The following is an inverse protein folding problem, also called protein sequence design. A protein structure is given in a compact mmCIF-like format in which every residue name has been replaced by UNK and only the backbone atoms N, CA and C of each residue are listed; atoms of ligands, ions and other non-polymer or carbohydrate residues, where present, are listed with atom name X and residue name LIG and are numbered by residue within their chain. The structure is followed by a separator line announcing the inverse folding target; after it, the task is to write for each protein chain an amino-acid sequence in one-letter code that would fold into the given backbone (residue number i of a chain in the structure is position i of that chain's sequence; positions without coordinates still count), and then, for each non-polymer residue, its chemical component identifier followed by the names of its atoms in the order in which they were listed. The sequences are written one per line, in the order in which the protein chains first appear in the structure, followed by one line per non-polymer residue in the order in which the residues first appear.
data_IF_048788455279
#
_entry.id   IF_048788455279
#
_cell.length_a   1.000
_cell.length_b   1.000
_cell.length_c   1.000
_cell.angle_alpha   90.00
_cell.angle_beta   90.00
_cell.angle_gamma   90.00
#
_symmetry.space_group_name_H-M   'P 1'
#
loop_
_entity.id
_entity.type
_entity.pdbx_description
1 polymer ?
#
# COMPACT_ATOMS: atom_id res chain seq x y z
N UNK A 1 17.26 -19.43 16.58
CA UNK A 1 16.33 -18.18 16.30
C UNK A 1 16.97 -17.67 14.99
N UNK A 2 17.11 -18.24 13.97
CA UNK A 2 17.39 -17.60 12.29
C UNK A 2 17.00 -16.50 12.25
N UNK A 3 18.31 -15.24 12.09
CA UNK A 3 18.43 -13.92 11.92
C UNK A 3 17.35 -13.36 10.97
N UNK A 4 16.09 -13.59 10.80
CA UNK A 4 15.12 -13.25 9.68
C UNK A 4 14.95 -11.65 9.74
N UNK A 5 16.26 -11.16 8.87
CA UNK A 5 16.51 -10.27 8.37
C UNK A 5 16.15 -10.18 6.83
N UNK A 6 15.00 -8.63 6.77
CA UNK A 6 14.23 -8.72 5.83
C UNK A 6 14.96 -8.46 4.53
N UNK A 7 14.72 -9.05 3.32
CA UNK A 7 15.36 -9.10 2.20
C UNK A 7 15.49 -8.09 1.49
N UNK A 8 16.49 -6.99 0.84
CA UNK A 8 16.73 -6.46 0.58
C UNK A 8 16.81 -6.43 -1.39
N UNK A 9 16.46 -6.25 -2.46
CA UNK A 9 16.59 -6.01 -4.01
C UNK A 9 16.50 -4.54 -4.69
N UNK A 10 17.28 -5.05 -5.51
CA UNK A 10 17.07 -2.97 -6.43
C UNK A 10 16.07 -3.42 -7.22
N UNK A 11 15.45 -2.12 -7.82
CA UNK A 11 14.43 -1.79 -8.68
C UNK A 11 14.29 -2.32 -10.24
N UNK A 12 15.69 -3.09 -10.44
CA UNK A 12 15.67 -3.86 -11.93
C UNK A 12 15.66 -5.21 -11.34
N UNK A 13 15.34 -5.92 -10.21
CA UNK A 13 14.83 -7.20 -10.27
C UNK A 13 13.96 -7.89 -11.11
N UNK A 14 13.69 -8.91 -10.79
CA UNK A 14 13.11 -9.78 -11.68
C UNK A 14 11.89 -10.06 -10.78
N UNK A 15 10.63 -10.08 -11.60
CA UNK A 15 9.31 -9.54 -10.52
C UNK A 15 9.05 -11.17 -10.07
N UNK A 16 9.27 -12.35 -10.81
CA UNK A 16 9.11 -13.41 -9.86
C UNK A 16 10.11 -13.54 -8.51
N UNK A 17 11.35 -12.99 -8.60
CA UNK A 17 11.83 -12.89 -7.65
C UNK A 17 11.38 -12.32 -6.39
N UNK A 18 11.04 -10.82 -6.83
CA UNK A 18 9.97 -10.05 -5.87
C UNK A 18 8.45 -11.19 -5.21
N UNK A 19 7.97 -11.77 -6.56
CA UNK A 19 6.96 -12.20 -5.59
C UNK A 19 7.22 -13.81 -4.85
N UNK A 20 7.92 -14.63 -5.28
CA UNK A 20 8.73 -15.44 -4.17
C UNK A 20 9.32 -14.76 -2.75
N UNK A 21 9.75 -13.59 -2.91
CA UNK A 21 9.93 -12.96 -1.29
C UNK A 21 9.21 -12.49 -0.41
N UNK A 22 7.73 -12.30 -1.08
CA UNK A 22 6.68 -11.52 -0.53
C UNK A 22 5.49 -13.11 -0.33
N UNK A 23 6.05 -14.18 -0.79
CA UNK A 23 5.26 -15.46 -0.20
C UNK A 23 5.82 -16.25 0.60
N UNK A 24 7.02 -15.86 0.69
CA UNK A 24 7.92 -16.41 1.73
C UNK A 24 8.24 -15.81 2.95
N UNK A 25 8.40 -14.30 2.75
CA UNK A 25 8.78 -13.51 3.97
C UNK A 25 7.16 -12.54 4.13
N UNK A 26 6.49 -12.06 3.53
CA UNK A 26 5.83 -11.26 3.48
C UNK A 26 5.51 -9.81 3.43
N UNK A 27 7.25 -9.48 3.51
CA UNK A 27 7.74 -8.33 2.79
C UNK A 27 9.26 -8.45 2.12
N UNK A 28 9.56 -6.98 1.29
CA UNK A 28 10.64 -7.45 0.65
C UNK A 28 10.99 -5.66 0.59
N UNK A 29 12.07 -5.49 0.69
CA UNK A 29 12.31 -4.34 0.12
C UNK A 29 12.99 -3.74 -0.89
N UNK A 30 12.74 -2.92 -2.02
CA UNK A 30 13.25 -2.46 -2.98
C UNK A 30 14.07 -1.48 -2.92
N UNK A 31 15.25 -1.14 -3.39
CA UNK A 31 16.12 -0.47 -3.29
C UNK A 31 16.01 0.57 -4.71
N UNK A 32 16.19 1.70 -4.74
CA UNK A 32 16.14 2.44 -6.22
C UNK A 32 14.86 2.66 -6.77
N UNK A 33 13.88 2.35 -5.59
CA UNK A 33 12.33 2.33 -6.43
C UNK A 33 11.93 3.56 -6.75
N UNK A 34 12.07 4.98 -6.40
CA UNK A 34 12.15 6.22 -7.03
C UNK A 34 13.48 6.50 -7.36
N UNK A 35 13.19 7.35 -8.77
CA UNK A 35 14.50 8.00 -8.81
C UNK A 35 14.49 9.24 -7.95
N UNK A 36 15.13 10.04 -7.82
CA UNK A 36 15.80 11.27 -7.22
C UNK A 36 14.74 12.32 -7.21
N UNK A 37 14.42 12.67 -8.71
CA UNK A 37 13.84 13.92 -9.21
C UNK A 37 12.30 13.75 -8.97
N UNK A 38 12.15 12.51 -9.11
CA UNK A 38 10.45 12.07 -9.03
C UNK A 38 10.24 12.05 -7.52
N UNK A 39 10.94 11.76 -6.69
CA UNK A 39 11.04 11.64 -4.87
C UNK A 39 10.93 13.02 -4.92
N UNK A 40 11.60 14.22 -5.47
CA UNK A 40 12.40 15.79 -4.79
C UNK A 40 10.48 16.09 -5.80
N UNK A 41 9.90 15.67 -6.56
CA UNK A 41 8.96 16.33 -7.25
C UNK A 41 7.59 16.20 -5.95
N UNK A 42 7.49 14.84 -6.13
CA UNK A 42 6.27 14.27 -5.04
C UNK A 42 6.70 15.03 -3.97
N UNK A 43 7.98 15.43 -2.81
CA UNK A 43 8.08 16.35 -2.06
C UNK A 43 8.20 17.52 -2.17
N UNK A 44 8.01 17.94 -3.22
CA UNK A 44 7.64 19.70 -3.71
C UNK A 44 5.72 19.88 -3.44
N UNK A 45 4.99 18.89 -4.08
CA UNK A 45 3.79 18.42 -4.41
C UNK A 45 3.14 18.09 -2.53
N UNK A 46 3.98 17.59 -1.65
CA UNK A 46 3.17 16.97 -0.78
C UNK A 46 4.05 17.29 0.79
N UNK A 47 5.06 18.13 0.95
CA UNK A 47 5.50 18.46 1.68
C UNK A 47 5.07 19.79 2.28
N UNK A 48 5.84 20.30 1.86
CA UNK A 48 4.73 21.73 2.54
C UNK A 48 3.34 21.98 2.88
N UNK A 49 2.63 20.76 2.30
CA UNK A 49 1.16 20.71 2.48
C UNK A 49 0.66 20.36 4.56
N UNK A 50 1.87 18.84 4.29
CA UNK A 50 1.86 18.59 5.79
C UNK A 50 1.97 19.41 6.43
N UNK A 51 2.71 20.95 6.92
CA UNK A 51 2.27 21.77 7.77
C UNK A 51 1.29 21.95 8.28
N UNK A 52 0.16 22.08 8.17
CA UNK A 52 -1.49 22.24 7.87
C UNK A 52 -2.23 20.95 8.46
N UNK A 53 -1.87 19.77 8.73
CA UNK A 53 -1.48 18.66 9.56
C UNK A 53 -1.79 18.55 10.51
N UNK A 54 -2.38 18.31 11.57
CA UNK A 54 -1.87 18.23 13.20
C UNK A 54 -2.09 16.80 13.59
N UNK A 55 -1.62 16.47 14.48
CA UNK A 55 -0.70 14.66 14.83
C UNK A 55 -2.49 14.31 15.38
N UNK A 56 -2.20 12.97 15.36
CA UNK A 56 -2.82 12.21 15.36
C UNK A 56 -3.45 11.96 16.55
N UNK A 57 -4.97 11.70 17.10
CA UNK A 57 -5.38 11.65 18.36
C UNK A 57 -5.80 10.09 19.58
N UNK A 58 -4.58 9.21 18.55
CA UNK A 58 -5.01 8.04 19.59
C UNK A 58 -3.36 7.23 19.03
N UNK A 59 -3.50 6.32 20.04
CA UNK A 59 -2.43 4.91 20.27
C UNK A 59 -2.11 4.45 18.72
N UNK A 60 -2.62 4.19 17.44
CA UNK A 60 -2.40 3.91 16.20
C UNK A 60 -2.65 4.98 15.76
N UNK A 61 -3.36 6.06 15.29
CA UNK A 61 -2.42 7.50 14.53
C UNK A 61 -1.41 8.29 14.85
N UNK A 62 -1.31 8.10 15.95
CA UNK A 62 -0.18 8.95 16.37
C UNK A 62 -0.21 10.15 17.00
N UNK A 63 0.15 10.13 18.37
CA UNK A 63 0.17 11.57 18.88
C UNK A 63 1.13 12.64 18.53
N UNK A 64 2.60 11.94 18.07
CA UNK A 64 3.13 12.87 17.16
C UNK A 64 3.36 12.63 15.80
N UNK A 65 2.62 12.06 15.43
CA UNK A 65 2.40 11.54 13.74
C UNK A 65 1.37 12.19 12.89
N UNK A 66 1.47 12.81 11.88
CA UNK A 66 0.96 13.45 11.14
C UNK A 66 0.74 12.85 9.89
N UNK A 67 -0.22 12.88 9.12
CA UNK A 67 -1.01 12.30 8.75
C UNK A 67 -1.67 13.14 6.92
N UNK A 68 -1.54 12.78 5.98
CA UNK A 68 -2.41 13.37 5.27
C UNK A 68 -2.53 12.60 3.54
N UNK A 69 -3.87 12.38 3.38
CA UNK A 69 -4.46 11.47 2.51
C UNK A 69 -4.56 12.12 1.61
N UNK A 70 -5.49 10.89 0.25
CA UNK A 70 -5.76 11.78 -0.75
C UNK A 70 -5.02 12.25 -1.67
N UNK A 71 -3.25 11.37 -1.93
CA UNK A 71 -2.47 11.81 -2.54
C UNK A 71 -2.31 11.84 -4.09
N UNK A 72 -3.45 11.03 -4.68
CA UNK A 72 -3.85 11.25 -6.04
C UNK A 72 -4.49 12.88 -6.50
N UNK A 73 -5.08 12.97 -5.84
CA UNK A 73 -5.96 14.41 -6.21
C UNK A 73 -4.65 15.69 -5.65
N UNK A 74 -2.98 15.34 -4.81
CA UNK A 74 -2.26 16.20 -4.64
C UNK A 74 -1.09 15.86 -5.71
N UNK A 75 -0.83 14.89 -5.80
CA UNK A 75 0.54 14.95 -6.96
C UNK A 75 0.29 13.95 -7.90
N UNK A 76 0.67 14.25 -9.02
CA UNK A 76 0.64 13.54 -10.57
C UNK A 76 1.86 12.92 -10.37
N UNK A 77 2.73 12.65 -9.48
CA UNK A 77 4.01 12.01 -9.38
C UNK A 77 3.33 11.04 -8.51
N UNK A 78 2.56 10.49 -8.14
CA UNK A 78 2.20 9.52 -7.52
C UNK A 78 1.68 8.28 -8.48
N UNK A 79 1.69 8.85 -9.61
CA UNK A 79 1.84 7.43 -10.82
C UNK A 79 3.15 6.94 -11.22
N UNK A 80 4.32 7.38 -10.73
CA UNK A 80 5.43 6.63 -10.69
C UNK A 80 5.53 5.78 -9.59
N UNK A 81 5.14 5.58 -8.71
CA UNK A 81 4.82 4.88 -7.22
C UNK A 81 3.46 3.83 -7.82
N UNK A 82 2.26 4.27 -8.01
CA UNK A 82 1.42 3.52 -8.78
C UNK A 82 1.82 2.24 -9.87
N UNK A 83 2.19 2.80 -10.74
CA UNK A 83 2.63 1.94 -12.03
C UNK A 83 4.17 1.07 -12.03
N UNK A 84 4.73 1.70 -10.49
CA UNK A 84 6.20 1.07 -10.25
C UNK A 84 6.26 -0.49 -11.20
N UNK A 85 6.75 -1.20 -11.80
CA UNK A 85 6.77 -3.07 -12.19
C UNK A 85 6.48 -3.75 -10.82
N UNK A 86 7.43 -3.86 -9.84
CA UNK A 86 7.85 -4.87 -9.12
C UNK A 86 6.81 -4.61 -7.90
N UNK A 87 5.68 -2.92 -7.99
CA UNK A 87 4.61 -2.79 -6.85
C UNK A 87 3.09 -3.73 -7.44
N UNK A 88 3.29 -3.11 -8.80
CA UNK A 88 1.85 -2.96 -9.36
C UNK A 88 2.10 -4.83 -10.18
N UNK A 89 2.99 -4.97 -10.66
CA UNK A 89 3.02 -6.59 -10.62
C UNK A 89 2.99 -7.48 -9.88
N UNK A 90 4.07 -7.18 -8.95
CA UNK A 90 3.52 -8.56 -7.14
C UNK A 90 1.88 -8.56 -6.92
N UNK A 91 1.34 -7.18 -6.45
CA UNK A 91 -0.28 -6.83 -6.44
C UNK A 91 -1.35 -7.84 -7.94
N UNK A 92 -0.55 -7.19 -8.88
CA UNK A 92 -1.50 -8.00 -9.98
C UNK A 92 -1.46 -9.80 -9.41
N UNK A 93 0.15 -10.42 -9.46
CA UNK A 93 0.41 -11.81 -9.59
C UNK A 93 -0.41 -12.41 -8.15
N UNK A 94 -0.63 -11.41 -7.04
CA UNK A 94 -0.40 -12.07 -6.03
C UNK A 94 -2.19 -11.71 -4.97
N UNK A 95 -2.57 -10.91 -5.86
CA UNK A 95 -3.88 -10.76 -5.43
C UNK A 95 -5.08 -11.48 -6.70
N UNK A 96 -4.95 -11.41 -7.42
CA UNK A 96 -5.77 -11.56 -9.08
C UNK A 96 -5.55 -13.08 -8.98
N UNK A 97 -5.94 -13.77 -8.67
CA UNK A 97 -5.74 -15.23 -7.96
C UNK A 97 -7.23 -16.07 -8.63
N UNK A 98 -7.13 -16.73 -9.69
CA UNK A 98 -8.29 -17.44 -10.24
C UNK A 98 -8.93 -18.45 -8.67
N UNK A 99 -10.33 -17.80 -9.20
CA UNK A 99 -11.32 -18.13 -8.23
C UNK A 99 -12.30 -19.67 -9.07
N UNK A 100 -12.45 -20.96 -8.87
CA UNK A 100 -13.67 -21.33 -9.19
C UNK A 100 -14.66 -20.76 -8.69
N UNK A 101 -16.15 -20.52 -9.59
CA UNK A 101 -17.26 -20.46 -9.82
C UNK A 101 -18.45 -20.83 -10.55
N UNK A 102 -19.81 -21.36 -9.60
CA UNK A 102 -20.60 -22.07 -10.85
C UNK A 102 -21.47 -21.39 -11.31
N UNK A 103 -22.09 -21.23 -12.68
CA UNK A 103 -23.16 -20.42 -13.33
C UNK A 103 -23.75 -21.34 -13.97
N UNK A 104 -24.80 -21.71 -13.40
CA UNK A 104 -26.21 -22.57 -14.42
C UNK A 104 -25.60 -24.04 -14.36
N UNK A 105 -24.48 -24.60 -13.83
CA UNK A 105 -24.13 -25.89 -13.60
C UNK A 105 -22.70 -26.34 -14.70
N UNK A 106 -22.17 -24.65 -14.84
CA UNK A 106 -20.92 -24.80 -15.73
C UNK A 106 -19.81 -24.08 -14.83
N UNK A 107 -18.36 -24.39 -14.25
CA UNK A 107 -17.78 -24.27 -13.88
C UNK A 107 -16.82 -23.12 -14.50
N UNK A 108 -16.41 -21.45 -13.99
CA UNK A 108 -15.46 -21.03 -14.05
C UNK A 108 -14.78 -20.29 -13.49
N UNK A 109 -13.52 -20.09 -13.71
CA UNK A 109 -12.81 -19.66 -13.19
C UNK A 109 -12.60 -18.51 -13.50
N UNK A 110 -12.91 -17.75 -12.56
CA UNK A 110 -12.81 -15.90 -12.34
C UNK A 110 -11.97 -15.32 -11.14
N UNK A 111 -10.89 -14.28 -11.80
CA UNK A 111 -10.03 -13.65 -11.20
C UNK A 111 -10.96 -11.97 -10.88
N UNK A 112 -10.44 -11.25 -9.56
CA UNK A 112 -10.48 -10.26 -9.25
C UNK A 112 -10.14 -9.39 -10.15
N UNK A 113 -9.93 -7.92 -10.37
CA UNK A 113 -9.22 -6.80 -10.53
C UNK A 113 -8.30 -6.78 -9.34
N UNK A 114 -7.38 -5.23 -9.46
CA UNK A 114 -7.15 -4.66 -8.36
C UNK A 114 -7.28 -3.36 -8.32
N UNK A 115 -7.46 -2.87 -7.17
CA UNK A 115 -7.86 -1.10 -7.20
C UNK A 115 -7.06 -0.64 -5.59
N UNK A 116 -6.77 1.09 -5.93
CA UNK A 116 -6.21 1.31 -4.97
C UNK A 116 -7.18 1.57 -3.41
N UNK A 117 -6.84 0.94 -2.52
CA UNK A 117 -7.45 1.39 -1.42
C UNK A 117 -7.37 2.56 -0.41
N UNK A 118 -6.40 2.81 -0.03
CA UNK A 118 -5.60 4.13 0.61
C UNK A 118 -4.47 4.43 0.18
N UNK A 119 -4.35 5.92 0.35
CA UNK A 119 -3.06 6.75 0.40
C UNK A 119 -2.65 7.59 1.06
N UNK A 120 -1.42 7.67 2.00
CA UNK A 120 -1.13 8.37 2.97
C UNK A 120 0.17 8.89 2.81
N UNK A 121 0.79 10.07 2.82
CA UNK A 121 2.15 10.62 3.88
C UNK A 121 1.76 10.26 5.38
N UNK A 122 2.71 10.16 5.60
CA UNK A 122 2.92 9.18 7.13
C UNK A 122 4.42 10.66 7.82
N UNK A 123 4.41 11.49 8.39
CA UNK A 123 5.37 12.16 9.31
C UNK A 123 5.33 11.81 10.56
N UNK A 124 6.46 10.53 11.13
CA UNK A 124 6.48 10.57 12.55
C UNK A 124 7.61 11.58 13.34
N UNK A 125 7.27 12.24 14.20
CA UNK A 125 7.82 13.00 14.89
C UNK A 125 8.97 12.42 15.61
N UNK A 126 9.97 13.26 16.28
CA UNK A 126 10.59 12.57 17.69
C UNK A 126 9.61 12.81 19.23
N UNK A 127 10.06 11.36 19.77
CA UNK A 127 9.87 11.23 21.00
C UNK A 127 8.29 10.32 20.25
N UNK A 128 7.91 10.13 19.40
CA UNK A 128 6.33 9.32 18.78
C UNK A 128 6.57 7.57 19.67
N UNK A 129 6.02 7.11 20.00
CA UNK A 129 5.56 5.69 20.16
C UNK A 129 5.85 4.69 19.19
N UNK A 130 6.45 4.03 19.44
CA UNK A 130 6.13 2.43 18.60
C UNK A 130 4.73 2.10 18.10
N UNK A 131 3.91 2.31 17.20
CA UNK A 131 2.63 1.75 16.65
C UNK A 131 2.33 0.00 16.99
N UNK A 132 1.03 0.46 17.31
CA UNK A 132 0.79 -1.58 17.58
C UNK A 132 0.97 -1.94 16.58
N UNK A 133 1.51 -3.33 16.33
CA UNK A 133 1.39 -4.08 15.34
C UNK A 133 0.27 -4.98 14.74
N UNK A 134 0.01 -4.88 14.23
CA UNK A 134 -1.14 -4.75 13.25
C UNK A 134 -1.10 -5.95 11.68
N UNK A 135 -2.15 -6.24 11.25
CA UNK A 135 -2.57 -6.31 9.34
C UNK A 135 -3.46 -5.30 9.35
N UNK A 136 -3.05 -5.02 7.76
CA UNK A 136 -3.74 -3.84 7.15
C UNK A 136 -4.87 -4.32 6.46
N UNK A 137 -5.03 -5.47 6.47
CA UNK A 137 -6.30 -6.14 5.41
C UNK A 137 -7.04 -6.38 6.74
N UNK A 138 -6.87 -6.31 8.35
CA UNK A 138 -8.03 -6.72 9.57
C UNK A 138 -9.38 -5.70 8.99
N UNK A 139 -9.08 -4.52 8.37
CA UNK A 139 -10.01 -3.70 8.21
C UNK A 139 -11.36 -4.33 7.45
N UNK A 140 -10.60 -5.80 6.42
CA UNK A 140 -11.85 -6.78 5.82
C UNK A 140 -12.40 -7.35 6.42
N UNK A 141 -11.79 -7.69 7.18
CA UNK A 141 -12.40 -9.40 8.83
C UNK A 141 -12.80 -10.46 8.27
N UNK A 142 -11.26 -10.49 7.54
CA UNK A 142 -11.44 -12.01 7.29
C UNK A 142 -10.31 -13.19 8.15
N UNK A 143 -10.84 -14.24 8.28
CA UNK A 143 -10.26 -15.34 8.82
C UNK A 143 -8.69 -15.78 8.32
N UNK A 144 -8.11 -15.70 9.20
CA UNK A 144 -6.40 -16.51 8.73
C UNK A 144 -6.26 -17.69 9.10
N UNK A 145 -5.33 -18.37 8.24
CA UNK A 145 -5.07 -17.97 6.63
C UNK A 145 -6.17 -17.95 5.69
N UNK A 146 -5.85 -17.03 5.16
CA UNK A 146 -6.54 -16.50 4.42
C UNK A 146 -6.04 -16.13 2.48
N UNK A 147 -6.68 -16.41 1.70
CA UNK A 147 -6.13 -15.78 0.04
C UNK A 147 -5.78 -14.47 0.35
N UNK A 148 -4.46 -13.56 -0.38
CA UNK A 148 -3.62 -12.48 -0.36
C UNK A 148 -5.23 -11.44 -0.86
N UNK A 149 -5.04 -10.71 -0.29
CA UNK A 149 -6.22 -9.01 -0.58
C UNK A 149 -5.78 -8.18 -0.63
N UNK A 150 -4.64 -7.78 -0.14
CA UNK A 150 -3.63 -6.54 -0.42
C UNK A 150 -2.21 -7.07 -0.10
N UNK A 151 -2.00 -6.19 -1.35
CA UNK A 151 -0.24 -5.49 -1.02
C UNK A 151 0.09 -3.91 -0.81
N UNK A 152 0.76 -3.85 0.06
CA UNK A 152 1.04 -2.39 0.16
C UNK A 152 2.51 -1.83 -0.23
N UNK A 153 2.58 -0.70 -0.41
CA UNK A 153 3.90 -0.28 -0.48
C UNK A 153 4.19 0.88 0.89
N UNK A 154 5.38 1.49 1.35
CA UNK A 154 5.58 2.33 1.90
C UNK A 154 7.18 2.88 0.97
N UNK A 155 6.75 3.93 0.59
CA UNK A 155 8.71 4.55 0.02
C UNK A 155 8.74 5.42 0.70
N UNK A 156 10.27 5.13 1.67
CA UNK A 156 10.97 6.39 2.29
C UNK A 156 11.30 7.87 1.42
N UNK A 157 10.59 8.34 2.38
CA UNK A 157 11.44 10.10 1.38
C UNK A 157 12.12 10.13 2.59
N UNK A 158 12.57 10.14 3.84
CA UNK A 158 13.40 10.01 4.59
C UNK A 158 14.49 8.62 4.79
N UNK A 159 15.58 8.78 4.87
CA UNK A 159 16.04 7.28 5.44
C UNK A 159 15.40 6.63 6.10
N UNK A 160 15.04 5.63 6.75
CA UNK A 160 14.84 5.00 7.76
C UNK A 160 15.56 4.17 8.20
N UNK A 161 15.52 4.38 9.47
CA UNK A 161 16.73 3.34 10.57
C UNK A 161 15.72 2.77 11.62
N UNK A 162 16.09 1.98 12.34
CA UNK A 162 15.69 1.54 13.69
C UNK A 162 15.66 2.78 14.78
N UNK A 163 16.85 3.51 14.14
CA UNK A 163 16.43 4.77 15.20
C UNK A 163 15.46 5.59 15.21
N UNK A 164 15.52 6.08 13.94
CA UNK A 164 14.34 6.82 13.59
C UNK A 164 12.69 6.33 13.48
N UNK A 165 12.44 5.40 13.60
CA UNK A 165 11.48 4.34 13.60
C UNK A 165 10.89 4.05 12.66
N UNK A 166 12.16 2.94 11.69
CA UNK A 166 12.03 2.48 10.64
C UNK A 166 10.50 1.49 11.08
N UNK A 167 9.65 1.36 9.25
CA UNK A 167 8.92 -0.08 9.47
C UNK A 167 8.88 -1.48 10.23
N UNK A 168 8.27 -1.59 11.21
CA UNK A 168 8.88 -2.90 11.96
C UNK A 168 7.68 -3.93 11.13
N UNK A 169 8.46 -5.07 10.82
CA UNK A 169 8.10 -6.08 10.11
C UNK A 169 8.12 -7.23 11.15
N UNK A 170 7.10 -8.52 10.60
CA UNK A 170 7.75 -9.67 11.20
C UNK A 170 7.70 -10.73 10.17
N UNK A 171 8.40 -11.14 9.62
CA UNK A 171 8.47 -11.63 8.23
C UNK A 171 8.02 -13.19 8.26
N UNK A 172 7.15 -13.47 7.44
CA UNK A 172 6.51 -14.90 7.49
C UNK A 172 5.52 -14.88 8.56
N UNK A 173 4.86 -13.77 9.21
CA UNK A 173 3.89 -13.82 9.98
C UNK A 173 1.99 -13.69 9.32
N UNK A 174 2.15 -13.20 7.80
CA UNK A 174 1.07 -13.23 6.94
C UNK A 174 0.67 -14.55 6.78
N UNK A 175 1.17 -15.72 7.55
CA UNK A 175 0.59 -17.69 7.49
C UNK A 175 0.31 -17.34 8.45
N UNK A 176 0.05 -17.19 9.93
CA UNK A 176 0.01 -17.28 11.09
C UNK A 176 -1.66 -17.19 10.77
N UNK A 177 -2.09 -18.31 11.97
CA UNK A 177 -3.65 -18.04 12.17
C UNK A 177 -4.25 -16.97 13.07
N UNK A 178 -5.42 -16.38 13.56
CA UNK A 178 -5.99 -15.49 14.47
C UNK A 178 -5.60 -16.10 15.89
N UNK A 179 -5.35 -17.16 16.12
CA UNK A 179 -4.97 -17.53 17.47
C UNK A 179 -3.49 -17.02 18.26
N UNK A 180 -2.46 -16.79 17.33
CA UNK A 180 -1.74 -16.44 17.59
C UNK A 180 -1.68 -14.90 17.77
N UNK A 181 -1.23 -14.20 19.15
CA UNK A 181 -0.65 -12.51 18.92
C UNK A 181 0.67 -12.43 18.50
N UNK A 182 0.95 -11.23 17.81
CA UNK A 182 2.42 -10.87 17.44
C UNK A 182 2.71 -10.23 18.81
N UNK A 183 4.22 -10.90 18.76
CA UNK A 183 4.85 -9.79 19.84
C UNK A 183 6.35 -8.94 19.22
N UNK A 184 6.85 -7.74 19.98
CA UNK A 184 7.49 -6.61 19.32
C UNK A 184 8.75 -7.10 19.06
N UNK A 185 9.45 -8.08 19.81
CA UNK A 185 10.30 -8.56 19.72
C UNK A 185 11.08 -9.37 18.79
N UNK A 186 9.98 -9.93 18.14
CA UNK A 186 9.90 -10.72 16.78
C UNK A 186 10.01 -10.10 15.82
N UNK A 187 9.69 -8.33 15.82
CA UNK A 187 9.68 -7.62 14.81
C UNK A 187 11.41 -6.64 14.51
N UNK A 188 11.67 -7.34 13.36
CA UNK A 188 12.32 -6.09 12.69
C UNK A 188 12.14 -4.97 11.48
N UNK A 189 13.39 -3.83 12.04
CA UNK A 189 13.05 -2.79 11.22
C UNK A 189 13.57 -3.25 10.22
N UNK A 190 12.48 -2.71 9.22
CA UNK A 190 12.69 -2.31 7.19
C UNK A 190 13.69 -0.84 7.26
N UNK A 191 14.80 -0.85 7.37
CA UNK A 191 15.71 0.15 7.46
C UNK A 191 16.07 -0.41 5.82
N UNK A 192 16.41 1.19 5.32
CA UNK A 192 16.37 1.54 3.70
C UNK A 192 16.47 2.68 3.49
N UNK A 193 17.77 3.43 2.36
CA UNK A 193 18.05 5.19 2.13
C UNK A 193 16.58 5.35 1.07
N UNK A 194 16.50 6.70 1.58
CA UNK A 194 15.03 7.65 1.22
C UNK A 194 15.27 7.25 -0.89
N UNK A 195 14.07 6.59 -0.63
CA UNK A 195 13.72 6.49 -2.46
C UNK A 195 13.76 5.13 -2.51
N UNK A 196 14.23 4.33 -1.57
CA UNK A 196 13.40 2.98 -1.25
C UNK A 196 11.76 2.49 -1.03
N UNK A 197 11.56 1.76 -1.63
CA UNK A 197 10.27 1.07 -0.68
C UNK A 197 10.18 -0.09 -0.17
N UNK A 198 9.64 -0.11 0.84
CA UNK A 198 8.82 -1.41 1.50
C UNK A 198 7.57 -1.94 1.20
N UNK A 199 7.82 -3.26 0.32
CA UNK A 199 6.55 -4.14 -0.43
C UNK A 199 6.36 -5.07 0.78
N UNK A 200 4.88 -5.20 1.33
CA UNK A 200 4.30 -6.16 1.89
C UNK A 200 2.96 -6.41 1.74
N UNK A 201 2.50 -8.12 2.41
CA UNK A 201 1.08 -8.32 2.49
C UNK A 201 0.28 -7.51 3.46
N UNK A 202 -0.87 -7.59 3.22
CA UNK A 202 -1.76 -7.27 3.82
C UNK A 202 -1.87 -7.94 5.02
N UNK A 203 -1.52 -9.22 5.28
CA UNK A 203 -1.61 -10.05 6.70
C UNK A 203 -0.41 -10.25 7.23
N UNK A 204 0.31 -9.48 6.61
CA UNK A 204 2.06 -9.55 7.97
C UNK A 204 1.49 -8.84 8.76
N UNK A 205 2.35 -8.75 10.08
CA UNK A 205 2.30 -8.26 11.26
C UNK A 205 3.38 -7.02 11.26
N UNK A 206 2.53 -5.59 11.34
CA UNK A 206 3.94 -4.79 11.27
C UNK A 206 3.57 -3.40 12.21
N UNK A 207 4.47 -2.76 11.93
CA UNK A 207 4.00 -1.02 12.24
C UNK A 207 4.95 -0.13 12.64
N UNK A 208 4.53 1.31 12.59
CA UNK A 208 5.34 2.04 12.69
C UNK A 208 6.05 2.13 14.05
N UNK A 209 7.46 1.61 14.05
CA UNK A 209 8.29 2.11 15.13
C UNK A 209 8.45 3.36 15.62
N UNK A 210 9.57 3.46 17.15
CA UNK A 210 9.29 4.21 17.71
C UNK A 210 10.13 5.66 16.90
N UNK A 211 10.15 6.62 17.08
CA UNK A 211 11.34 7.49 16.25
C UNK A 211 11.62 8.38 17.82
N UNK A 212 13.26 7.57 18.18
CA UNK A 212 14.20 8.01 19.10
C UNK A 212 15.38 9.09 18.69
N UNK A 213 14.99 9.56 17.06
CA UNK A 213 16.16 10.41 16.98
C UNK A 213 15.44 12.56 16.95
N UNK A 214 16.56 12.75 16.35
CA UNK A 214 16.03 14.15 16.32
C UNK A 214 15.06 15.07 15.19
N UNK A 215 14.98 14.25 14.71
CA UNK A 215 14.11 14.23 13.16
C UNK A 215 12.79 13.95 12.98
N UNK A 216 11.86 14.62 11.83
CA UNK A 216 11.25 13.56 11.83
C UNK A 216 11.20 12.94 10.60
N UNK A 217 10.77 11.42 11.00
CA UNK A 217 10.75 10.37 9.69
C UNK A 217 9.36 10.25 8.56
N UNK A 218 9.67 10.50 7.36
CA UNK A 218 8.49 10.80 6.67
C UNK A 218 8.77 9.43 5.25
N UNK A 219 7.43 8.98 5.33
CA UNK A 219 7.05 7.69 4.18
C UNK A 219 5.74 8.16 3.61
N UNK A 220 5.78 7.73 2.36
CA UNK A 220 4.70 7.52 1.36
C UNK A 220 4.09 6.23 1.42
N UNK A 221 2.59 6.13 1.51
CA UNK A 221 2.33 4.91 1.26
C UNK A 221 0.99 4.52 0.42
N UNK A 222 1.00 3.80 -0.29
CA UNK A 222 -0.23 3.34 -1.29
C UNK A 222 -0.23 1.82 -0.87
N UNK A 223 -1.89 1.29 -0.99
CA UNK A 223 -2.18 -0.01 -1.05
C UNK A 223 -3.25 -0.22 -2.09
N UNK A 224 -3.24 -1.67 -2.93
CA UNK A 224 -3.52 -2.08 -3.56
C UNK A 224 -4.36 -2.86 -2.69
N UNK A 225 -5.70 -3.50 -3.66
CA UNK A 225 -6.58 -4.26 -2.65
C UNK A 225 -7.54 -5.36 -3.79
N UNK A 226 -7.87 -6.39 -3.69
CA UNK A 226 -8.79 -6.93 -4.86
C UNK A 226 -9.63 -6.08 -4.32
N UNK A 227 -10.28 -6.07 -6.11
CA UNK A 227 -11.42 -5.46 -6.83
C UNK A 227 -12.77 -5.59 -6.01
N UNK A 228 -13.14 -6.29 -5.86
CA UNK A 228 -14.13 -7.35 -5.01
C UNK A 228 -14.07 -6.40 -3.03
N UNK A 229 -13.29 -6.09 -2.97
CA UNK A 229 -13.34 -5.50 -1.13
C UNK A 229 -13.37 -4.05 -1.14
N UNK A 230 -14.22 -3.58 0.26
CA UNK A 230 -14.37 -2.01 0.07
C UNK A 230 -12.95 -0.94 0.19
N UNK A 231 -12.85 -0.03 -0.41
CA UNK A 231 -11.09 1.06 -0.10
C UNK A 231 -11.37 1.56 1.04
N UNK A 232 -10.46 1.79 1.95
CA UNK A 232 -10.39 2.29 3.00
C UNK A 232 -10.55 3.90 2.84
N UNK A 233 -10.13 4.45 1.88
CA UNK A 233 -10.01 6.07 1.30
C UNK A 233 -10.86 5.78 0.44
N UNK A 234 -12.15 6.47 0.71
CA UNK A 234 -12.77 6.54 -0.84
C UNK A 234 -12.69 7.51 -1.71
N UNK A 235 -11.92 6.58 -2.93
CA UNK A 235 -11.38 7.16 -4.09
C UNK A 235 -11.85 8.33 -4.86
N UNK A 236 -13.41 7.45 -4.90
CA UNK A 236 -14.58 8.55 -6.03
C UNK A 236 -14.57 9.78 -5.03
N UNK A 237 -14.47 9.93 -3.77
CA UNK A 237 -14.52 11.01 -3.05
C UNK A 237 -13.35 11.88 -2.98
N UNK A 238 -12.34 11.47 -2.71
CA UNK A 238 -10.73 11.78 -2.65
C UNK A 238 -10.01 12.54 -3.55
N UNK A 239 -10.61 11.84 -4.63
CA UNK A 239 -9.86 12.48 -6.38
C UNK A 239 -11.24 13.14 -7.02
N UNK A 240 -11.38 14.28 -6.93
CA UNK A 240 -11.67 14.99 -8.15
C UNK A 240 -12.07 13.99 -9.48
N UNK A 241 -13.08 14.26 -10.00
CA UNK A 241 -13.25 13.20 -11.76
C UNK A 241 -12.31 14.32 -12.56
N UNK A 242 -12.20 14.83 -12.99
CA UNK A 242 -11.40 15.82 -13.65
C UNK A 242 -9.82 15.11 -13.34
N UNK A 243 -9.33 15.79 -11.95
CA UNK A 243 -8.35 15.29 -11.90
C UNK A 243 -8.34 13.21 -12.59
N UNK A 244 -9.00 12.92 -11.71
CA UNK A 244 -8.85 11.22 -12.69
C UNK A 244 -8.87 11.17 -14.09
N UNK A 245 -9.51 11.94 -14.97
CA UNK A 245 -9.30 12.15 -16.19
C UNK A 245 -7.84 12.64 -16.86
N UNK A 246 -7.23 13.01 -16.22
CA UNK A 246 -6.02 13.49 -16.63
C UNK A 246 -4.83 12.47 -16.14
N UNK A 247 -4.68 11.32 -15.71
CA UNK A 247 -4.58 10.12 -15.24
C UNK A 247 -3.99 9.17 -16.98
N UNK A 248 -3.24 8.28 -16.85
CA UNK A 248 -3.38 7.08 -17.79
C UNK A 248 -4.52 5.97 -17.60
N UNK A 249 -5.57 5.85 -18.21
CA UNK A 249 -6.35 4.76 -18.45
C UNK A 249 -6.10 3.96 -17.10
N UNK A 250 -4.79 2.96 -17.17
CA UNK A 250 -4.79 2.38 -16.11
C UNK A 250 -4.65 2.70 -15.02
N UNK A 251 -4.15 3.69 -14.65
CA UNK A 251 -4.48 4.52 -13.49
C UNK A 251 -6.03 4.92 -12.88
N UNK A 252 -6.55 5.45 -13.80
CA UNK A 252 -8.32 5.73 -14.06
C UNK A 252 -8.91 4.23 -13.44
N UNK A 253 -8.60 3.48 -14.17
CA UNK A 253 -9.13 1.97 -13.60
C UNK A 253 -8.96 1.41 -12.18
N UNK A 254 -7.27 2.12 -12.07
CA UNK A 254 -6.88 1.38 -10.40
C UNK A 254 -6.95 2.57 -9.73
N UNK A 255 -8.28 3.59 -9.91
CA UNK A 255 -8.75 4.33 -9.10
C UNK A 255 -10.21 4.08 -8.22
N UNK A 256 -10.51 2.62 -9.22
CA UNK A 256 -11.90 2.36 -9.55
C UNK A 256 -12.98 2.34 -10.42
N UNK A 257 -12.31 3.24 -11.32
CA UNK A 257 -13.08 3.59 -12.57
C UNK A 257 -13.17 2.21 -13.67
N UNK A 258 -13.22 1.11 -12.65
CA UNK A 258 -13.37 -0.33 -13.72
C UNK A 258 -14.54 -1.10 -13.00
N UNK A 259 -14.88 -2.00 -13.50
CA UNK A 259 -15.94 -3.26 -13.23
C UNK A 259 -15.20 -4.19 -12.48
N UNK A 260 -15.20 -5.07 -11.38
CA UNK A 260 -14.68 -6.01 -10.54
C UNK A 260 -15.08 -7.02 -11.43
N UNK A 261 -14.59 -8.30 -12.38
CA UNK A 261 -15.84 -9.45 -12.26
C UNK A 261 -15.62 -10.04 -10.76
N UNK A 262 -16.93 -10.96 -11.19
CA UNK A 262 -18.34 -10.88 -12.08
C UNK A 262 -18.77 -9.96 -12.16
N UNK A 263 -18.87 -9.06 -10.86
CA UNK A 263 -20.08 -7.93 -11.44
C UNK A 263 -20.38 -6.73 -10.35
N UNK A 264 -19.26 -6.28 -9.83
CA UNK A 264 -18.79 -5.67 -8.39
C UNK A 264 -18.17 -4.42 -9.48
N UNK A 265 -18.77 -3.11 -8.73
CA UNK A 265 -18.46 -1.44 -9.07
C UNK A 265 -19.09 -0.81 -10.55
N UNK A 266 -20.19 -1.91 -11.39
CA UNK A 266 -20.85 -1.08 -12.36
C UNK A 266 -21.60 0.31 -12.04
N UNK A 267 -21.72 0.92 -13.11
CA UNK A 267 -22.55 2.35 -12.72
C UNK A 267 -23.45 2.21 -13.91
N UNK A 268 -24.77 1.90 -13.83
CA UNK A 268 -25.70 1.98 -14.78
C UNK A 268 -25.65 0.74 -15.62
N UNK A 269 -25.87 -0.22 -15.30
CA UNK A 269 -25.55 -1.44 -15.83
C UNK A 269 -23.99 -1.56 -16.96
N UNK A 270 -23.03 -0.71 -16.70
CA UNK A 270 -21.75 -0.04 -17.55
C UNK A 270 -20.67 -0.06 -16.53
N UNK A 271 -19.25 0.07 -17.49
CA UNK A 271 -17.66 0.35 -17.04
C UNK A 271 -18.32 1.36 -16.59
N UNK A 272 -17.73 2.14 -15.29
CA UNK A 272 -17.86 3.10 -14.87
C UNK A 272 -17.06 4.03 -15.64
N UNK A 273 -15.83 3.51 -15.67
CA UNK A 273 -15.08 3.96 -16.73
C UNK A 273 -15.68 5.20 -17.88
N UNK A 274 -16.28 4.46 -18.73
CA UNK A 274 -17.34 5.24 -19.34
C UNK A 274 -17.63 6.86 -19.03
N UNK A 275 -17.41 7.38 -18.06
CA UNK A 275 -17.98 8.49 -17.56
C UNK A 275 -16.47 9.24 -17.52
N UNK A 276 -15.30 8.64 -18.03
CA UNK A 276 -14.11 9.41 -18.04
C UNK A 276 -13.96 10.04 -19.68
N UNK A 277 -14.64 8.97 -20.47
CA UNK A 277 -14.48 9.73 -22.07
C UNK A 277 -15.80 10.71 -22.34
N UNK A 278 -16.94 10.68 -21.13
CA UNK A 278 -17.58 11.31 -21.81
C UNK A 278 -17.11 13.40 -21.38
N UNK A 279 -16.40 13.80 -22.04
CA UNK A 279 -16.32 15.34 -21.58
C UNK A 279 -17.74 15.97 -21.12
N UNK A 280 -17.77 16.35 -19.99
CA UNK A 280 -18.73 16.95 -19.55
C UNK A 280 -19.05 18.49 -21.11
N UNK A 281 -19.91 18.82 -20.99
CA UNK A 281 -20.70 19.68 -22.47
C UNK A 281 -21.17 20.54 -21.28
#
# INVERSE_FOLDING_TARGET
MTDKNLVTVRSDADLDRVCNLLEQDGAVVVEEFLDPDTRQALWADLGPALEKFGYGDNEFSGHKTKRMSSLFARSRHMAAVALHPLFLGAARRLIQQPVPVWFSGQQVNISPNIQVSATQVIQIWPDEGAQWLHRDDTSHLRPYPAPTTRVQVMVAMTDFTAENGATMTIPGSHRWDDERAPQRDEAVPAEMPAGSALIWLGGLYHGGGRNASTEPRTGLTLSYIAGNMRQEENQYLAVPMDVVREYPEELQRLLGYDVCPPFLGWYESSNPHTLLAERAG
#
